data_IF_692565658250
#
_entry.id   IF_692565658250
#
_cell.length_a   1.000
_cell.length_b   1.000
_cell.length_c   1.000
_cell.angle_alpha   90.00
_cell.angle_beta   90.00
_cell.angle_gamma   90.00
#
_symmetry.space_group_name_H-M   'P 1'
#
loop_
_entity.id
_entity.type
_entity.pdbx_description
1 polymer ?
#
# COMPACT_ATOMS: atom_id res chain seq x y z
N UNK A 1 11.03 7.00 -16.85
CA UNK A 1 11.81 7.05 -15.16
C UNK A 1 11.09 6.48 -14.60
N UNK A 2 11.17 5.88 -13.89
CA UNK A 2 11.04 4.43 -13.05
C UNK A 2 10.17 5.58 -11.56
N UNK A 3 8.88 5.54 -11.18
CA UNK A 3 8.36 6.06 -9.68
C UNK A 3 9.40 6.15 -8.68
N UNK A 4 10.02 6.86 -7.91
CA UNK A 4 10.56 6.90 -6.69
C UNK A 4 10.17 6.32 -5.80
N UNK A 5 10.37 6.11 -4.69
CA UNK A 5 9.68 5.76 -2.90
C UNK A 5 9.67 7.17 -2.37
N UNK A 6 8.37 7.61 -1.83
CA UNK A 6 8.39 8.76 -1.12
C UNK A 6 8.75 8.63 0.11
N UNK A 7 9.47 9.94 0.73
CA UNK A 7 9.87 9.40 2.63
C UNK A 7 8.63 9.74 2.70
N UNK A 8 8.53 9.49 4.25
CA UNK A 8 7.75 9.41 5.34
C UNK A 8 7.17 10.78 5.57
N UNK A 9 7.84 11.86 5.45
CA UNK A 9 7.60 13.20 5.36
C UNK A 9 6.61 14.00 4.33
N UNK A 10 6.88 13.40 3.05
CA UNK A 10 6.09 13.45 1.72
C UNK A 10 4.96 13.00 1.84
N UNK A 11 4.87 11.36 2.55
CA UNK A 11 3.53 10.81 2.90
C UNK A 11 2.44 11.81 3.70
N UNK A 12 3.28 12.12 4.83
CA UNK A 12 2.27 12.99 5.83
C UNK A 12 1.97 14.21 5.18
N UNK A 13 2.65 15.26 4.67
CA UNK A 13 2.13 16.47 3.90
C UNK A 13 1.09 16.01 2.47
N UNK A 14 1.28 14.90 1.80
CA UNK A 14 0.26 13.84 0.98
C UNK A 14 -0.79 13.78 1.69
N UNK A 15 -0.63 13.55 2.96
CA UNK A 15 -2.06 13.53 3.66
C UNK A 15 -3.13 14.28 4.25
N UNK A 16 -2.54 15.46 4.56
CA UNK A 16 -1.85 16.68 5.51
C UNK A 16 -3.69 17.70 3.48
N UNK A 17 -3.24 17.03 2.84
CA UNK A 17 -3.72 17.58 1.58
C UNK A 17 -4.92 16.98 0.97
N UNK A 18 -4.49 15.48 0.83
CA UNK A 18 -5.67 14.72 0.22
C UNK A 18 -6.23 13.47 1.12
N UNK A 19 -6.35 14.08 2.84
CA UNK A 19 -6.86 13.47 3.49
C UNK A 19 -6.35 11.84 4.24
N UNK A 20 -6.66 11.15 5.27
CA UNK A 20 -6.38 9.82 5.97
C UNK A 20 -6.63 8.70 6.27
N UNK A 21 -8.04 8.79 5.40
CA UNK A 21 -9.03 7.51 5.49
C UNK A 21 -8.18 6.39 4.43
N UNK A 22 -7.80 6.55 3.34
CA UNK A 22 -6.61 5.65 2.47
C UNK A 22 -5.66 6.16 1.85
N UNK A 23 -4.11 5.94 1.45
CA UNK A 23 -3.71 6.19 0.84
C UNK A 23 -3.43 5.71 -0.62
N UNK A 24 -3.52 6.58 -1.56
CA UNK A 24 -3.52 6.39 -2.74
C UNK A 24 -3.20 7.53 -3.41
N UNK A 25 -1.77 7.14 -4.01
CA UNK A 25 -0.56 7.95 -4.66
C UNK A 25 0.10 7.42 -5.90
N UNK A 26 -0.30 8.09 -6.95
CA UNK A 26 0.03 7.20 -8.18
C UNK A 26 1.42 7.97 -8.59
N UNK A 27 2.03 9.01 -7.46
CA UNK A 27 3.69 9.10 -7.76
C UNK A 27 4.22 8.44 -6.71
N UNK A 28 4.29 7.82 -5.92
CA UNK A 28 4.61 7.17 -4.82
C UNK A 28 4.37 5.70 -5.54
N UNK A 29 6.43 5.15 -5.24
CA UNK A 29 6.10 3.44 -5.75
C UNK A 29 6.36 2.62 -4.26
N UNK A 30 6.23 3.41 -3.26
CA UNK A 30 6.10 2.80 -2.14
C UNK A 30 4.94 1.61 -2.18
N UNK A 31 4.99 0.36 -1.66
CA UNK A 31 3.66 -0.97 -1.83
C UNK A 31 3.29 -1.04 -0.04
N UNK A 32 4.18 -0.45 0.66
CA UNK A 32 3.97 -0.31 1.83
C UNK A 32 3.97 1.13 2.88
N UNK A 33 2.64 2.00 3.53
CA UNK A 33 3.50 3.16 4.14
C UNK A 33 2.68 2.97 5.27
N UNK A 34 3.57 3.66 6.02
CA UNK A 34 3.17 4.19 7.94
C UNK A 34 1.52 4.56 7.83
N UNK A 35 0.50 3.85 8.61
CA UNK A 35 -0.78 4.50 9.13
C UNK A 35 -0.83 5.58 9.09
N UNK A 36 -2.01 6.10 8.36
CA UNK A 36 -2.21 7.51 9.14
C UNK A 36 -2.17 7.78 10.57
N UNK A 37 -3.06 6.83 10.93
CA UNK A 37 -3.31 6.67 12.64
C UNK A 37 -2.36 5.64 13.31
N UNK A 38 -2.01 5.77 14.24
CA UNK A 38 -1.68 4.65 15.59
C UNK A 38 -0.49 4.46 14.55
N UNK A 39 0.07 2.42 14.64
CA UNK A 39 1.07 2.27 14.43
C UNK A 39 0.91 1.55 13.64
N UNK A 40 2.49 0.75 12.78
CA UNK A 40 2.20 -0.03 11.65
C UNK A 40 1.75 0.26 9.82
N UNK A 41 1.22 -0.24 9.13
CA UNK A 41 1.65 0.00 8.24
C UNK A 41 0.19 -0.75 7.10
N UNK A 42 0.14 0.82 5.97
CA UNK A 42 -1.16 0.03 5.23
C UNK A 42 -0.41 -0.07 3.78
N UNK A 43 -1.21 -0.63 2.78
CA UNK A 43 -1.08 -0.57 1.06
C UNK A 43 -0.56 0.91 0.66
N UNK A 44 -0.27 1.20 -0.16
CA UNK A 44 -0.57 2.29 -1.40
C UNK A 44 -1.73 1.74 -2.30
N UNK A 45 -3.01 2.03 -1.90
CA UNK A 45 -4.00 1.58 -2.97
C UNK A 45 -3.70 2.21 -4.55
N UNK A 46 -3.00 2.99 -5.07
CA UNK A 46 -2.65 3.28 -6.34
C UNK A 46 -1.32 2.48 -7.26
N UNK A 47 -0.75 1.34 -5.84
CA UNK A 47 0.11 0.97 -6.57
C UNK A 47 0.11 -0.51 -7.23
N UNK A 48 0.24 -0.96 -8.41
CA UNK A 48 -0.43 -2.51 -8.94
C UNK A 48 0.16 -3.72 -8.20
N UNK A 49 1.60 -3.02 -7.78
CA UNK A 49 2.08 -4.30 -6.83
C UNK A 49 1.42 -4.57 -5.20
N UNK A 50 0.64 -3.58 -4.73
CA UNK A 50 -0.52 -3.39 -3.69
C UNK A 50 -1.32 -4.98 -4.19
N UNK A 51 -1.41 -4.59 -5.15
CA UNK A 51 -2.73 -5.49 -5.89
C UNK A 51 -2.27 -7.30 -6.13
N UNK A 52 -1.61 -7.10 -6.71
CA UNK A 52 -0.46 -8.35 -6.39
C UNK A 52 0.13 -8.98 -5.13
N UNK A 53 0.06 -8.00 -4.22
CA UNK A 53 0.36 -8.93 -3.36
C UNK A 53 -0.35 -9.55 -2.73
N UNK A 54 -2.18 -8.39 -1.77
CA UNK A 54 -3.46 -9.36 -1.91
C UNK A 54 -3.31 -9.95 -2.49
N UNK A 55 -3.55 -10.06 -3.93
CA UNK A 55 -3.66 -11.90 -4.63
C UNK A 55 -2.94 -12.81 -4.26
N UNK A 56 -1.35 -12.34 -3.74
CA UNK A 56 -0.50 -13.79 -3.88
C UNK A 56 -1.03 -14.18 -1.93
N UNK A 57 -1.88 -13.31 -1.45
CA UNK A 57 -2.13 -13.60 0.32
C UNK A 57 -3.53 -14.75 -0.24
N UNK A 58 -4.13 -14.07 -0.68
CA UNK A 58 -5.66 -14.82 -1.23
C UNK A 58 -5.60 -16.05 -1.67
N UNK A 59 -4.14 -16.14 -2.93
CA UNK A 59 -4.02 -17.10 -3.82
C UNK A 59 -3.51 -18.50 -2.75
N UNK A 60 -2.53 -18.34 -1.78
CA UNK A 60 -1.95 -19.31 -1.07
C UNK A 60 -3.11 -19.73 -0.11
N UNK A 61 -4.74 -18.64 0.36
CA UNK A 61 -4.86 -19.29 1.37
C UNK A 61 -6.30 -20.01 0.61
N UNK A 62 -6.47 -19.41 -0.50
CA UNK A 62 -7.24 -20.24 -1.67
C UNK A 62 -6.53 -21.71 -2.04
N UNK A 63 -5.36 -21.95 -2.55
CA UNK A 63 -4.45 -22.94 -2.94
C UNK A 63 -4.44 -24.08 -1.78
N UNK A 64 -4.15 -23.40 -0.74
CA UNK A 64 -4.19 -24.55 0.64
C UNK A 64 -5.72 -25.05 1.17
N UNK A 65 -6.39 -24.19 0.95
CA UNK A 65 -7.93 -24.73 1.10
C UNK A 65 -8.61 -25.67 0.03
N UNK A 66 -7.90 -25.47 -1.35
CA UNK A 66 -8.37 -26.11 -2.35
C UNK A 66 -7.83 -27.71 -2.06
N UNK A 67 -6.32 -27.97 -2.14
CA UNK A 67 -5.12 -28.80 -2.01
C UNK A 67 -5.22 -29.41 -0.29
N UNK A 68 -6.39 -29.43 0.22
CA UNK A 68 -5.86 -29.09 2.05
C UNK A 68 -6.08 -30.91 1.82
#
# INVERSE_FOLDING_TARGET
MGKRKWSNKEIEEFRKRNGKFAYYNLEDANLFVPKALGFGWTLNWANPLSWLFILLIFGIIIFRHIFK
#
